data_IF_221659609917
#
_entry.id   IF_221659609917
#
_cell.length_a   1.000
_cell.length_b   1.000
_cell.length_c   1.000
_cell.angle_alpha   90.00
_cell.angle_beta   90.00
_cell.angle_gamma   90.00
#
_symmetry.space_group_name_H-M   'P 1'
#
loop_
_entity.id
_entity.type
_entity.pdbx_description
1 polymer ?
#
# COMPACT_ATOMS: atom_id res chain seq x y z
N UNK A 1 -12.98 -0.58 -3.12
CA UNK A 1 -11.79 -0.37 -2.29
C UNK A 1 -11.78 0.51 -1.63
N UNK A 2 -10.53 0.61 -0.20
CA UNK A 2 -10.72 1.71 0.37
C UNK A 2 -9.47 2.35 0.59
N UNK A 3 -9.18 3.54 0.59
CA UNK A 3 -7.90 3.95 0.71
C UNK A 3 -7.90 4.85 1.95
N UNK A 4 -6.36 5.12 2.72
CA UNK A 4 -6.64 5.70 4.12
C UNK A 4 -5.04 6.49 3.43
N UNK A 5 -5.48 7.81 3.47
CA UNK A 5 -4.33 8.98 3.31
C UNK A 5 -3.86 9.23 4.38
N UNK A 6 -2.33 9.15 4.61
CA UNK A 6 -1.73 9.71 5.65
C UNK A 6 -0.81 10.85 4.86
N UNK A 7 -0.46 12.31 4.80
CA UNK A 7 0.31 12.79 4.75
C UNK A 7 1.26 12.63 6.05
N UNK A 8 2.28 12.16 5.98
CA UNK A 8 3.79 11.75 6.87
C UNK A 8 4.78 12.25 6.97
N UNK A 9 5.47 13.22 7.83
CA UNK A 9 6.62 13.15 8.40
C UNK A 9 7.46 12.46 7.98
N UNK A 10 6.90 11.43 8.04
CA UNK A 10 8.22 10.59 8.14
C UNK A 10 8.04 9.52 8.18
N UNK A 11 8.22 8.19 7.53
CA UNK A 11 7.22 6.42 7.43
C UNK A 11 8.38 5.88 6.81
N UNK A 12 8.33 4.48 7.68
CA UNK A 12 8.91 3.36 7.76
C UNK A 12 8.56 1.94 7.70
N UNK A 13 8.88 1.34 7.03
CA UNK A 13 8.36 -0.35 7.24
C UNK A 13 9.78 -1.27 6.93
N UNK A 14 9.02 -2.81 7.87
CA UNK A 14 10.57 -3.34 7.58
C UNK A 14 9.31 -4.81 7.29
N UNK A 15 9.61 -5.37 6.42
CA UNK A 15 8.77 -6.88 5.87
C UNK A 15 9.31 -8.04 7.33
N UNK A 16 8.07 -8.75 8.13
CA UNK A 16 8.49 -9.84 8.68
C UNK A 16 8.34 -10.94 8.41
N UNK A 17 7.24 -11.54 9.23
CA UNK A 17 6.75 -12.94 8.69
C UNK A 17 6.15 -13.26 7.47
N UNK A 18 5.66 -13.98 6.39
CA UNK A 18 4.68 -14.01 5.28
C UNK A 18 3.24 -14.27 6.41
N UNK A 19 2.72 -13.15 5.90
CA UNK A 19 1.21 -13.43 6.33
C UNK A 19 0.48 -14.35 5.45
N UNK A 20 1.00 -14.90 4.22
CA UNK A 20 0.04 -15.70 3.48
C UNK A 20 0.82 -16.81 2.86
N UNK A 21 0.63 -18.43 2.44
CA UNK A 21 2.27 -19.28 2.32
C UNK A 21 2.52 -18.78 0.76
N UNK A 22 1.61 -18.06 -0.08
CA UNK A 22 2.27 -17.83 -1.36
C UNK A 22 2.57 -16.76 -1.47
N UNK A 23 2.98 -15.40 -0.39
CA UNK A 23 3.46 -14.57 -0.54
C UNK A 23 4.24 -14.08 -1.43
N UNK A 24 3.95 -13.44 -2.37
CA UNK A 24 5.46 -12.62 -3.37
C UNK A 24 6.85 -12.51 -2.97
N UNK A 25 7.66 -12.70 -3.47
CA UNK A 25 8.87 -12.51 -3.17
C UNK A 25 9.06 -11.41 -3.05
N UNK A 26 9.58 -10.18 -1.85
CA UNK A 26 9.36 -9.15 -1.92
C UNK A 26 11.11 -8.53 -2.35
N UNK A 27 10.66 -7.44 -3.26
CA UNK A 27 11.73 -6.72 -3.89
C UNK A 27 12.51 -5.89 -2.80
N UNK A 28 11.70 -5.50 -1.89
CA UNK A 28 11.78 -4.49 -0.57
C UNK A 28 12.01 -4.83 0.42
N UNK A 29 12.81 -5.49 1.32
CA UNK A 29 12.69 -5.98 2.62
C UNK A 29 12.44 -4.64 3.71
N UNK A 30 13.26 -3.27 3.50
CA UNK A 30 12.80 -2.51 4.51
C UNK A 30 12.64 -0.76 3.46
N UNK A 31 12.05 -0.09 3.83
CA UNK A 31 12.22 1.24 3.37
C UNK A 31 11.79 2.49 4.64
N UNK A 32 12.58 3.64 3.92
CA UNK A 32 12.51 4.95 5.39
C UNK A 32 12.49 5.92 4.38
N UNK A 33 11.47 6.78 4.43
CA UNK A 33 10.95 7.85 3.84
C UNK A 33 10.53 9.00 4.19
N UNK A 34 10.56 9.92 4.17
CA UNK A 34 10.29 11.61 4.52
C UNK A 34 9.43 12.02 3.68
N UNK A 35 8.52 13.43 4.68
CA UNK A 35 7.43 13.95 3.90
C UNK A 35 6.78 12.94 2.40
N UNK A 36 6.46 11.99 2.90
CA UNK A 36 5.45 11.37 2.10
C UNK A 36 4.15 11.25 2.20
N UNK A 37 3.24 11.41 1.40
CA UNK A 37 1.41 10.58 1.35
C UNK A 37 1.58 8.87 1.64
N UNK A 38 1.48 8.74 2.29
CA UNK A 38 0.90 7.00 2.94
C UNK A 38 -0.63 6.41 2.43
N UNK A 39 -0.91 6.06 1.33
CA UNK A 39 -1.85 5.47 0.63
C UNK A 39 -2.08 3.51 1.24
N UNK A 40 -2.70 3.95 2.73
CA UNK A 40 -2.93 2.27 2.74
C UNK A 40 -4.28 1.97 1.94
N UNK A 41 -4.32 0.97 1.21
CA UNK A 41 -5.14 0.49 0.61
C UNK A 41 -5.52 -0.94 0.98
N UNK A 42 -7.00 -1.24 0.29
CA UNK A 42 -7.49 -2.28 1.16
C UNK A 42 -8.54 -2.55 -0.57
N UNK A 43 -8.01 -3.49 -1.23
CA UNK A 43 -9.20 -4.23 -2.21
C UNK A 43 -10.28 -5.26 -2.25
N UNK A 44 -11.36 -4.53 -2.16
CA UNK A 44 -12.40 -5.06 -2.29
C UNK A 44 -12.76 -6.04 -3.20
N UNK A 45 -13.77 -7.04 -3.05
CA UNK A 45 -14.20 -8.37 -3.75
C UNK A 45 -14.86 -7.85 -5.11
N UNK A 46 -15.59 -6.80 -5.15
CA UNK A 46 -16.19 -6.04 -6.33
C UNK A 46 -15.35 -5.02 -7.07
N UNK A 47 -14.34 -4.89 -6.92
CA UNK A 47 -13.13 -3.63 -7.40
C UNK A 47 -12.76 -4.24 -8.93
N UNK A 48 -12.32 -3.28 -10.29
CA UNK A 48 -12.12 -3.38 -11.00
C UNK A 48 -11.45 -2.22 -11.65
N UNK A 49 -11.24 -2.25 -13.02
CA UNK A 49 -10.01 -1.63 -13.01
C UNK A 49 -10.37 -0.05 -13.11
N UNK A 50 -11.61 0.30 -13.31
CA UNK A 50 -12.19 1.58 -13.35
C UNK A 50 -11.98 2.39 -11.09
N UNK A 51 -12.06 1.28 -10.68
CA UNK A 51 -11.75 1.69 -9.61
C UNK A 51 -10.54 1.81 -9.26
N UNK A 52 -9.70 1.12 -9.84
CA UNK A 52 -8.30 2.04 -10.26
C UNK A 52 -7.98 2.99 -10.65
N UNK A 53 -8.51 3.17 -11.54
CA UNK A 53 -8.23 4.79 -12.68
C UNK A 53 -9.02 5.95 -11.93
N UNK A 54 -9.55 5.55 -10.88
CA UNK A 54 -10.35 6.70 -9.64
C UNK A 54 -9.14 7.22 -8.96
N UNK A 55 -8.87 5.74 -8.38
CA UNK A 55 -7.37 5.97 -7.28
C UNK A 55 -6.72 6.86 -7.53
N UNK A 56 -6.24 6.47 -9.08
CA UNK A 56 -4.99 7.64 -8.75
C UNK A 56 -5.34 8.57 -9.50
N UNK A 57 -6.54 9.34 -10.09
CA UNK A 57 -7.24 10.46 -10.02
C UNK A 57 -7.36 10.95 -8.42
N UNK A 58 -7.26 10.39 -7.67
CA UNK A 58 -7.79 11.21 -6.08
C UNK A 58 -6.87 11.80 -5.78
#
# INVERSE_FOLDING_TARGET
MIILFIHAETFSFQVKERAIKSAEEDFLNSLSKENALVAFTTVEKEDDEQVVERAVES
#
